data_IF_227456221332
#
_entry.id   IF_227456221332
#
_cell.length_a   1.000
_cell.length_b   1.000
_cell.length_c   1.000
_cell.angle_alpha   90.00
_cell.angle_beta   90.00
_cell.angle_gamma   90.00
#
_symmetry.space_group_name_H-M   'P 1'
#
loop_
_entity.id
_entity.type
_entity.pdbx_description
1 polymer ?
#
# COMPACT_ATOMS: atom_id res chain seq x y z
N UNK A 1 20.50 47.51 -26.17
CA UNK A 1 19.34 46.67 -26.16
C UNK A 1 19.21 45.95 -24.89
N UNK A 2 18.40 46.20 -24.15
CA UNK A 2 18.16 45.60 -22.63
C UNK A 2 17.44 44.37 -22.69
N UNK A 3 18.08 42.96 -23.26
CA UNK A 3 17.88 41.39 -22.57
C UNK A 3 17.03 41.59 -21.88
N UNK A 4 15.35 41.74 -21.40
CA UNK A 4 14.97 40.88 -20.33
C UNK A 4 14.54 39.53 -20.78
N UNK A 5 15.26 38.76 -20.28
CA UNK A 5 14.90 36.98 -19.95
C UNK A 5 14.46 36.88 -19.15
N UNK A 6 12.66 37.17 -19.51
CA UNK A 6 11.57 36.67 -18.45
C UNK A 6 11.85 35.31 -17.81
N UNK A 7 12.53 35.04 -16.66
CA UNK A 7 12.32 33.74 -16.20
C UNK A 7 11.01 32.93 -15.39
N UNK A 8 11.06 32.44 -16.69
CA UNK A 8 9.80 31.88 -16.22
C UNK A 8 9.52 30.68 -15.28
N UNK A 9 9.29 31.37 -14.19
CA UNK A 9 9.08 30.88 -12.81
C UNK A 9 8.20 29.84 -12.94
N UNK A 10 8.16 28.25 -13.34
CA UNK A 10 7.15 27.28 -13.68
C UNK A 10 6.76 27.13 -11.91
N UNK A 11 5.71 27.59 -11.08
CA UNK A 11 5.30 27.16 -9.94
C UNK A 11 3.98 26.28 -10.21
N UNK A 12 5.19 24.87 -10.30
CA UNK A 12 4.43 23.72 -10.19
C UNK A 12 3.67 23.50 -8.67
N UNK A 13 2.21 23.04 -9.02
CA UNK A 13 1.27 23.44 -7.75
C UNK A 13 2.21 22.58 -6.79
N UNK A 14 1.67 22.96 -5.66
CA UNK A 14 2.64 21.55 -4.18
C UNK A 14 1.46 20.55 -4.46
N UNK A 15 2.26 19.36 -4.98
CA UNK A 15 1.48 17.89 -4.79
C UNK A 15 1.26 18.12 -3.56
N UNK A 16 0.43 18.06 -2.77
CA UNK A 16 -0.38 17.69 -1.45
C UNK A 16 -0.44 16.34 -1.08
N UNK A 17 0.88 15.76 -0.61
CA UNK A 17 0.58 14.51 -0.17
C UNK A 17 0.44 14.45 1.84
N UNK A 18 -0.01 13.68 2.38
CA UNK A 18 -0.27 13.44 3.68
C UNK A 18 1.41 11.94 3.75
N UNK A 19 2.43 12.01 4.67
CA UNK A 19 2.53 11.15 5.34
C UNK A 19 1.95 10.56 6.37
N UNK A 20 1.23 9.54 7.03
CA UNK A 20 0.97 8.93 7.64
C UNK A 20 2.03 8.36 8.80
N UNK A 21 2.65 9.08 9.47
CA UNK A 21 3.68 8.63 10.57
C UNK A 21 3.29 8.47 12.16
N UNK A 22 2.42 8.39 12.44
CA UNK A 22 1.66 8.12 14.11
C UNK A 22 1.94 6.94 14.07
N UNK A 23 1.74 6.32 15.14
CA UNK A 23 1.53 5.09 16.06
C UNK A 23 1.45 3.81 14.89
N UNK A 24 1.86 2.61 15.09
CA UNK A 24 1.33 1.56 14.79
C UNK A 24 1.00 1.05 14.74
N UNK A 25 0.26 0.19 14.36
CA UNK A 25 -1.00 -0.92 14.55
C UNK A 25 -0.40 -2.30 14.11
N UNK A 26 -1.00 -3.13 14.60
CA UNK A 26 -0.59 -4.52 14.07
C UNK A 26 -2.16 -5.01 13.24
N UNK A 27 -2.16 -5.52 12.15
CA UNK A 27 -3.34 -6.29 11.59
C UNK A 27 -3.05 -7.80 11.15
N UNK A 28 -3.79 -8.70 11.12
CA UNK A 28 -3.66 -10.14 11.42
C UNK A 28 -4.97 -10.74 10.65
N UNK A 29 -5.38 -11.42 9.79
CA UNK A 29 -6.15 -12.26 9.39
C UNK A 29 -5.10 -13.64 9.65
N UNK A 30 -6.34 -14.34 9.87
CA UNK A 30 -6.17 -16.24 10.12
C UNK A 30 -6.25 -16.98 8.79
N UNK A 31 -5.73 -17.82 8.94
CA UNK A 31 -6.14 -18.68 7.91
C UNK A 31 -6.78 -19.34 7.46
N UNK A 32 -7.54 -18.97 6.41
CA UNK A 32 -9.04 -19.66 6.10
C UNK A 32 -9.91 -19.38 6.72
N UNK A 33 -9.79 -17.73 7.10
CA UNK A 33 -10.82 -17.25 7.43
C UNK A 33 -11.68 -16.21 6.51
N UNK A 34 -13.02 -16.00 7.20
CA UNK A 34 -13.74 -15.40 5.69
C UNK A 34 -13.19 -13.44 5.32
N UNK A 35 -12.52 -13.51 4.35
CA UNK A 35 -12.10 -12.20 4.04
C UNK A 35 -13.74 -11.36 3.65
N UNK A 36 -14.85 -11.63 3.52
CA UNK A 36 -15.81 -11.07 3.94
C UNK A 36 -16.03 -10.29 5.17
N UNK A 37 -16.06 -10.87 6.12
CA UNK A 37 -15.98 -10.29 7.38
C UNK A 37 -14.77 -9.12 7.97
N UNK A 38 -15.94 -8.31 8.52
CA UNK A 38 -14.75 -7.01 8.57
C UNK A 38 -13.98 -7.15 9.55
N UNK A 39 -13.93 -8.25 10.50
CA UNK A 39 -12.67 -8.40 11.62
C UNK A 39 -11.00 -8.90 10.73
N UNK A 40 -11.96 -9.63 9.33
CA UNK A 40 -10.50 -10.12 8.91
C UNK A 40 -9.98 -8.88 7.68
N UNK A 41 -10.24 -7.50 7.67
CA UNK A 41 -10.30 -6.51 7.05
C UNK A 41 -9.52 -5.48 7.42
N UNK A 42 -8.92 -4.90 7.20
CA UNK A 42 -7.87 -3.90 7.72
C UNK A 42 -8.39 -2.24 6.62
N UNK A 43 -9.38 -1.66 7.33
CA UNK A 43 -10.14 -0.23 6.62
C UNK A 43 -9.01 0.80 6.81
N UNK A 44 -7.89 0.97 6.18
CA UNK A 44 -7.14 1.73 5.95
C UNK A 44 -7.78 3.53 5.97
N UNK A 45 -8.20 3.61 4.97
CA UNK A 45 -8.72 4.86 4.69
C UNK A 45 -10.08 4.71 4.20
N UNK A 46 -11.33 6.06 3.31
CA UNK A 46 -12.49 5.36 2.78
C UNK A 46 -12.45 4.81 1.64
N UNK A 47 -11.11 5.04 0.99
CA UNK A 47 -10.86 4.08 -0.92
C UNK A 47 -10.41 3.07 -0.61
N UNK A 48 -9.37 2.39 0.40
CA UNK A 48 -8.85 1.49 0.66
C UNK A 48 -9.03 0.50 2.06
N UNK A 49 -9.79 -0.66 1.67
CA UNK A 49 -9.68 -1.88 2.62
C UNK A 49 -9.26 -3.10 2.44
N UNK A 50 -7.97 -3.24 2.82
CA UNK A 50 -7.53 -4.46 2.32
C UNK A 50 -7.73 -6.30 3.21
N UNK A 51 -7.77 -6.94 2.37
CA UNK A 51 -7.69 -8.49 2.84
C UNK A 51 -7.57 -9.36 1.91
N UNK A 52 -7.21 -10.66 1.94
CA UNK A 52 -6.89 -11.94 0.89
C UNK A 52 -7.43 -12.98 1.20
N UNK A 53 -8.11 -13.53 -0.20
CA UNK A 53 -8.62 -14.41 0.18
C UNK A 53 -7.98 -16.02 0.36
N UNK A 54 -8.72 -17.32 0.26
CA UNK A 54 -8.60 -18.46 0.59
C UNK A 54 -8.28 -19.17 -0.82
N UNK A 55 -7.81 -18.53 -1.50
CA UNK A 55 -7.15 -19.38 -2.51
C UNK A 55 -6.12 -19.07 -3.41
N UNK A 56 -5.66 -18.37 -2.25
CA UNK A 56 -4.36 -17.92 -2.65
C UNK A 56 -4.35 -16.55 -3.53
N UNK A 57 -2.89 -16.23 -4.12
CA UNK A 57 -2.58 -15.00 -4.47
C UNK A 57 -2.72 -13.81 -3.66
N UNK A 58 -2.42 -12.64 -4.33
CA UNK A 58 -1.97 -11.60 -3.14
C UNK A 58 -3.20 -10.91 -2.52
N UNK A 59 -2.92 -9.95 -1.76
CA UNK A 59 -3.93 -8.95 -1.46
C UNK A 59 -5.02 -8.10 -2.07
N UNK A 60 -6.03 -7.46 -1.93
CA UNK A 60 -6.72 -6.88 -2.52
C UNK A 60 -7.31 -5.90 -1.84
N UNK A 61 -7.92 -4.97 -2.39
CA UNK A 61 -8.78 -3.91 -2.09
C UNK A 61 -10.41 -4.10 -2.17
N UNK A 62 -11.34 -4.34 -1.04
CA UNK A 62 -12.44 -5.69 -1.17
C UNK A 62 -13.53 -4.40 -1.73
N UNK A 63 -12.76 -2.98 -1.38
CA UNK A 63 -13.93 -2.41 -1.58
C UNK A 63 -14.38 -2.28 -3.36
N UNK A 64 -12.95 -2.45 -4.18
CA UNK A 64 -13.60 -2.28 -5.67
C UNK A 64 -13.18 -3.54 -6.11
N UNK A 65 -13.11 -4.99 -5.57
CA UNK A 65 -12.42 -6.15 -5.93
C UNK A 65 -13.08 -7.03 -5.18
N UNK A 66 -13.71 -8.35 -6.09
CA UNK A 66 -14.32 -9.17 -5.66
C UNK A 66 -13.36 -10.15 -5.03
N UNK A 67 -12.07 -10.41 -6.02
CA UNK A 67 -11.20 -11.26 -5.28
C UNK A 67 -9.73 -10.15 -5.91
N UNK A 68 -8.72 -11.13 -5.40
CA UNK A 68 -7.30 -10.60 -6.23
C UNK A 68 -6.87 -10.91 -7.38
N UNK A 69 -6.95 -10.11 -8.17
CA UNK A 69 -6.26 -10.10 -9.79
C UNK A 69 -4.47 -9.93 -10.06
N UNK A 70 -3.79 -10.51 -10.23
CA UNK A 70 -2.54 -11.10 -10.42
C UNK A 70 -1.61 -9.82 -10.90
N UNK A 71 -1.25 -8.93 -10.46
CA UNK A 71 -0.46 -7.84 -10.87
C UNK A 71 -1.19 -6.30 -11.31
N UNK A 72 -2.09 -6.50 -10.72
CA UNK A 72 -3.48 -5.57 -10.62
C UNK A 72 -3.29 -4.73 -9.14
N UNK A 73 -3.98 -5.99 -8.33
CA UNK A 73 -4.49 -5.44 -6.91
C UNK A 73 -3.46 -5.25 -5.97
N UNK A 74 -3.60 -4.91 -5.09
CA UNK A 74 -5.01 -4.13 -4.68
C UNK A 74 -5.06 -2.74 -5.27
N UNK A 75 -6.15 -2.43 -5.92
CA UNK A 75 -6.80 -1.39 -6.47
C UNK A 75 -6.98 -0.20 -5.31
N UNK A 76 -6.15 0.92 -5.80
CA UNK A 76 -6.01 1.89 -5.43
C UNK A 76 -4.97 2.43 -4.52
N UNK A 77 -4.02 1.69 -4.71
CA UNK A 77 -2.74 1.27 -3.60
C UNK A 77 -1.54 1.41 -4.79
N UNK A 78 -0.46 1.94 -4.71
CA UNK A 78 0.89 1.95 -5.43
C UNK A 78 2.40 1.24 -3.83
N UNK A 79 2.84 0.56 -3.92
CA UNK A 79 4.09 0.05 -3.84
C UNK A 79 5.56 0.18 -3.64
N UNK A 80 6.41 0.49 -2.70
CA UNK A 80 7.84 0.51 -3.09
C UNK A 80 8.00 -0.39 -2.01
N UNK A 81 9.32 -0.40 -2.02
CA UNK A 81 10.67 -0.85 -0.88
C UNK A 81 10.95 0.34 -0.83
N UNK A 82 11.21 0.36 0.32
CA UNK A 82 11.83 1.68 0.90
C UNK A 82 11.34 1.95 2.12
N UNK A 83 11.53 3.46 2.45
CA UNK A 83 11.25 4.06 4.02
C UNK A 83 10.32 5.51 3.57
N UNK A 84 9.28 5.71 4.16
CA UNK A 84 8.97 6.98 4.16
C UNK A 84 9.64 8.43 3.93
N UNK A 85 10.99 8.42 4.84
CA UNK A 85 11.79 9.21 4.34
C UNK A 85 11.79 9.51 3.13
N UNK A 86 11.82 8.59 2.40
CA UNK A 86 13.15 8.79 0.81
C UNK A 86 11.96 8.09 -0.48
N UNK A 87 10.42 9.01 -0.18
CA UNK A 87 9.74 9.12 -1.08
C UNK A 87 9.97 9.25 -2.81
N UNK A 88 10.86 10.43 -2.32
CA UNK A 88 11.14 11.20 -3.34
C UNK A 88 11.92 10.59 -4.76
N UNK A 89 12.67 9.47 -4.22
CA UNK A 89 13.50 8.47 -4.84
C UNK A 89 13.08 7.26 -5.39
N UNK A 90 11.46 6.74 -4.18
CA UNK A 90 11.22 5.73 -4.38
C UNK A 90 10.13 5.10 -5.87
N UNK A 91 10.41 4.10 -6.18
CA UNK A 91 9.49 3.46 -7.79
C UNK A 91 8.04 3.23 -7.19
N UNK A 92 7.07 3.88 -7.30
CA UNK A 92 5.98 3.30 -6.93
C UNK A 92 5.34 2.18 -7.98
N UNK A 93 4.86 0.89 -7.74
CA UNK A 93 4.61 0.00 -8.87
C UNK A 93 3.02 -0.68 -7.94
N UNK A 94 2.30 -1.41 -8.77
CA UNK A 94 1.65 -2.52 -8.32
C UNK A 94 2.44 -3.21 -7.41
N UNK A 95 1.45 -3.78 -6.75
CA UNK A 95 2.17 -4.62 -5.30
C UNK A 95 2.70 -5.50 -5.73
N UNK A 96 2.77 -6.65 -6.82
CA UNK A 96 3.06 -7.79 -7.39
C UNK A 96 4.68 -7.26 -8.09
N UNK A 97 4.46 -5.92 -8.39
CA UNK A 97 5.44 -5.67 -9.32
C UNK A 97 6.77 -5.22 -8.28
N UNK A 98 5.79 -4.47 -7.23
CA UNK A 98 6.83 -3.88 -6.42
C UNK A 98 7.71 -4.71 -5.82
N UNK A 99 7.17 -5.97 -4.86
CA UNK A 99 7.48 -6.90 -4.23
C UNK A 99 7.49 -8.26 -4.24
N UNK A 100 7.56 -8.54 -5.85
CA UNK A 100 8.36 -9.77 -6.75
C UNK A 100 6.66 -10.68 -6.39
N UNK A 101 7.17 -11.77 -5.87
CA UNK A 101 6.24 -13.23 -5.59
C UNK A 101 5.75 -12.64 -3.98
N UNK A 102 4.28 -12.39 -4.19
CA UNK A 102 3.95 -11.81 -2.21
C UNK A 102 4.48 -12.49 -1.08
N UNK A 103 4.38 -13.89 -1.36
CA UNK A 103 4.96 -14.52 -0.09
C UNK A 103 6.55 -14.73 0.12
N UNK A 104 7.28 -13.24 -0.80
CA UNK A 104 8.83 -13.30 -0.31
C UNK A 104 8.77 -11.90 0.19
N UNK A 105 7.65 -11.47 0.73
CA UNK A 105 6.98 -10.13 1.29
C UNK A 105 7.96 -9.90 2.31
N UNK A 106 7.69 -10.65 3.07
CA UNK A 106 7.59 -11.04 5.09
C UNK A 106 9.28 -10.19 5.16
N UNK A 107 9.26 -9.19 6.29
CA UNK A 107 10.32 -8.38 6.95
C UNK A 107 10.90 -7.67 5.38
N UNK A 108 9.99 -7.24 4.76
CA UNK A 108 10.94 -5.92 4.05
C UNK A 108 9.79 -4.64 4.23
N UNK A 109 10.47 -3.68 4.48
CA UNK A 109 10.27 -2.37 4.73
C UNK A 109 8.98 -1.85 3.74
N UNK A 110 8.16 -1.11 3.61
CA UNK A 110 7.44 -0.90 2.33
C UNK A 110 6.64 0.28 2.38
N UNK A 111 6.90 1.12 1.64
CA UNK A 111 5.88 2.30 1.23
C UNK A 111 4.67 2.07 0.39
N UNK A 112 3.28 1.88 1.37
CA UNK A 112 2.05 2.36 0.92
C UNK A 112 1.71 3.50 0.44
N UNK A 113 1.73 3.58 -0.96
CA UNK A 113 0.72 5.20 -1.75
C UNK A 113 -0.81 4.68 -2.13
N UNK A 114 -2.15 5.56 -0.58
CA UNK A 114 -2.95 5.20 -1.28
C UNK A 114 -3.29 6.30 -2.76
N UNK A 115 -3.78 6.13 -3.70
CA UNK A 115 -3.29 7.06 -4.88
C UNK A 115 -5.06 8.22 -4.20
N UNK A 116 -5.84 7.84 -4.23
CA UNK A 116 -7.19 8.72 -3.90
C UNK A 116 -6.67 10.30 -3.06
N UNK A 117 -6.44 9.60 -1.69
CA UNK A 117 -5.99 10.78 -0.39
C UNK A 117 -4.44 11.06 -1.24
N UNK A 118 -3.50 10.15 -1.95
CA UNK A 118 -2.38 10.77 -2.07
C UNK A 118 -1.87 10.68 -0.47
N UNK A 119 -2.17 9.79 -0.09
CA UNK A 119 -1.26 9.26 1.25
C UNK A 119 -0.03 7.96 1.08
N UNK A 120 0.68 8.57 1.83
CA UNK A 120 1.93 7.65 1.97
C UNK A 120 2.26 6.88 3.66
N UNK A 121 2.22 5.38 3.82
CA UNK A 121 2.77 4.97 5.06
C UNK A 121 3.33 4.38 4.82
N UNK A 122 4.32 3.85 6.22
CA UNK A 122 4.90 2.64 6.64
C UNK A 122 3.91 1.31 6.45
N UNK A 123 5.03 0.33 5.91
CA UNK A 123 3.59 -0.96 6.11
C UNK A 123 5.25 -2.37 6.10
N UNK A 124 5.34 -3.12 6.51
CA UNK A 124 5.45 -3.94 7.04
C UNK A 124 5.31 -5.76 7.35
N UNK A 125 5.40 -6.04 6.36
CA UNK A 125 4.52 -8.13 6.36
C UNK A 125 5.20 -8.48 7.40
N UNK A 126 4.59 -8.93 8.70
CA UNK A 126 5.57 -9.81 9.36
C UNK A 126 5.03 -11.62 9.49
N UNK A 127 3.99 -12.16 8.45
CA UNK A 127 3.99 -13.22 7.80
C UNK A 127 2.64 -13.18 7.06
N UNK A 128 3.12 -14.40 6.18
CA UNK A 128 2.34 -14.39 5.21
C UNK A 128 2.18 -16.17 4.89
N UNK A 129 0.69 -17.03 4.50
CA UNK A 129 0.71 -17.71 4.61
C UNK A 129 0.64 -18.19 3.12
N UNK A 130 1.22 -19.18 3.08
CA UNK A 130 1.82 -20.18 2.06
C UNK A 130 1.00 -21.42 0.76
N UNK A 131 0.00 -21.59 1.87
CA UNK A 131 -0.81 -23.09 1.35
C UNK A 131 -1.85 -22.34 1.41
N UNK A 132 -1.90 -21.36 0.31
CA UNK A 132 -3.32 -21.27 0.14
C UNK A 132 -4.20 -20.46 0.60
N UNK A 133 -3.99 -20.35 2.04
CA UNK A 133 -5.04 -20.40 2.94
C UNK A 133 -5.35 -18.88 3.33
N UNK A 134 -4.95 -18.01 2.65
CA UNK A 134 -5.35 -16.32 2.92
C UNK A 134 -5.08 -15.37 4.15
N UNK A 135 -4.14 -16.18 4.88
CA UNK A 135 -3.57 -16.05 6.19
C UNK A 135 -2.77 -15.38 5.75
N UNK A 136 -2.22 -13.61 6.79
CA UNK A 136 -1.12 -12.62 6.33
C UNK A 136 -1.36 -11.70 8.07
N UNK A 137 -0.18 -10.94 8.21
CA UNK A 137 -0.10 -10.07 9.25
C UNK A 137 0.68 -9.11 8.65
N UNK A 138 0.51 -7.59 9.00
CA UNK A 138 1.89 -6.42 9.07
C UNK A 138 1.50 -5.65 10.00
N UNK A 139 2.36 -4.51 10.08
CA UNK A 139 2.65 -3.94 10.89
C UNK A 139 2.41 -2.36 10.02
N UNK A 140 1.59 -1.71 10.56
CA UNK A 140 1.68 -0.08 9.59
C UNK A 140 1.46 0.84 10.43
N UNK A 141 2.26 1.98 9.88
CA UNK A 141 1.59 3.36 10.39
C UNK A 141 0.12 3.83 10.31
N UNK A 142 -0.10 4.45 11.20
CA UNK A 142 -1.57 5.23 11.30
C UNK A 142 -0.96 6.92 10.93
N UNK A 143 -2.45 7.60 10.88
CA UNK A 143 -2.32 9.06 10.65
C UNK A 143 -2.08 9.79 12.09
N UNK A 144 -1.20 11.07 12.18
CA UNK A 144 -0.55 11.43 13.40
C UNK A 144 -1.70 12.27 14.50
#
# INVERSE_FOLDING_TARGET
MVSCTKDVIVIEPPVNYEIWSGPTINFSKESGADPTNSINQDSITQSVIITRGNEGGQIYNILSEASAEQGVSPLGTRWAIGDTSDIANLTFAPFRTAVGRPKDVVGKKLVLHIVEENIYMYLEFTSWESQQQGGFAYIRSTKD
#
